data_IF_807000578211
#
_entry.id   IF_807000578211
#
_cell.length_a   1.000
_cell.length_b   1.000
_cell.length_c   1.000
_cell.angle_alpha   90.00
_cell.angle_beta   90.00
_cell.angle_gamma   90.00
#
_symmetry.space_group_name_H-M   'P 1'
#
loop_
_entity.id
_entity.type
_entity.pdbx_description
1 polymer ?
#
# COMPACT_ATOMS: atom_id res chain seq x y z
N UNK A 1 9.70 2.77 12.23
CA UNK A 1 9.66 1.61 12.48
C UNK A 1 9.20 0.55 11.14
N UNK A 2 8.52 1.13 10.58
CA UNK A 2 8.33 0.45 8.96
C UNK A 2 8.53 0.92 7.54
N UNK A 3 9.39 1.78 7.91
CA UNK A 3 10.41 2.84 6.61
C UNK A 3 11.21 1.58 6.62
N UNK A 4 11.82 0.91 7.14
CA UNK A 4 12.84 -0.37 6.62
C UNK A 4 12.50 -0.94 5.47
N UNK A 5 10.80 -0.70 5.51
CA UNK A 5 10.22 -1.74 3.94
C UNK A 5 9.62 -1.26 3.44
N UNK A 6 8.86 0.02 3.85
CA UNK A 6 8.46 0.98 3.19
C UNK A 6 9.13 2.21 2.15
N UNK A 7 10.46 2.35 2.80
CA UNK A 7 11.09 3.38 2.50
C UNK A 7 10.80 5.14 3.38
N UNK A 8 11.75 6.11 3.05
CA UNK A 8 11.52 7.29 3.77
C UNK A 8 10.53 7.63 3.24
N UNK A 9 9.72 8.64 4.34
CA UNK A 9 8.65 9.44 3.79
C UNK A 9 7.09 8.72 3.47
N UNK A 10 7.09 7.09 3.34
CA UNK A 10 6.32 6.13 2.75
C UNK A 10 4.99 7.14 3.06
N UNK A 11 4.00 7.66 4.03
CA UNK A 11 3.09 8.07 3.87
C UNK A 11 2.89 9.04 2.91
N UNK A 12 3.41 10.07 2.13
CA UNK A 12 3.17 10.93 1.72
C UNK A 12 2.93 10.32 -0.13
N UNK A 13 3.90 9.03 -0.14
CA UNK A 13 3.95 8.19 -1.24
C UNK A 13 2.48 7.35 -1.36
N UNK A 14 2.16 6.66 -0.47
CA UNK A 14 0.76 6.29 -0.30
C UNK A 14 -0.31 6.91 -0.65
N UNK A 15 -0.17 8.21 0.05
CA UNK A 15 -0.94 9.70 -0.18
C UNK A 15 -1.02 9.30 -1.58
N UNK A 16 -0.35 9.82 -2.14
CA UNK A 16 -0.01 10.12 -3.91
C UNK A 16 -0.59 9.10 -4.86
N UNK A 17 -0.29 7.99 -3.96
CA UNK A 17 -0.81 6.45 -4.55
C UNK A 17 -1.82 6.53 -4.98
N UNK A 18 -2.98 7.02 -3.40
CA UNK A 18 -4.36 7.19 -3.31
C UNK A 18 -5.18 8.33 -3.99
N UNK A 19 -4.10 9.04 -4.41
CA UNK A 19 -4.61 10.54 -4.87
C UNK A 19 -5.22 11.23 -3.86
N UNK A 20 -4.86 10.61 -2.05
CA UNK A 20 -5.50 10.91 -1.12
C UNK A 20 -4.86 12.01 -0.01
N UNK A 21 -5.50 13.16 0.64
CA UNK A 21 -4.70 14.24 1.58
C UNK A 21 -4.91 13.38 2.53
N UNK A 22 -3.87 14.27 3.78
CA UNK A 22 -3.76 13.70 5.27
C UNK A 22 -5.05 13.61 5.94
N UNK A 23 -5.90 14.67 5.53
CA UNK A 23 -7.40 15.12 6.11
C UNK A 23 -8.44 13.03 5.93
N UNK A 24 -8.27 12.63 4.89
CA UNK A 24 -9.07 11.66 4.40
C UNK A 24 -8.25 10.41 4.64
N UNK A 25 -6.83 10.34 5.13
CA UNK A 25 -5.95 9.20 5.14
C UNK A 25 -4.74 9.63 6.07
N UNK A 26 -4.66 9.88 7.05
CA UNK A 26 -4.22 10.24 8.07
C UNK A 26 -3.19 9.09 8.44
N UNK A 27 -1.83 9.72 9.09
CA UNK A 27 -0.46 9.18 9.35
C UNK A 27 -1.14 7.51 10.22
N UNK A 28 -1.88 8.11 11.39
CA UNK A 28 -2.34 7.06 12.16
C UNK A 28 -3.34 6.01 11.26
N UNK A 29 -3.86 6.32 10.28
CA UNK A 29 -4.69 5.35 9.78
C UNK A 29 -3.70 3.88 8.88
N UNK A 30 -2.74 4.88 8.44
CA UNK A 30 -1.83 4.16 7.64
C UNK A 30 -0.78 3.03 8.33
N UNK A 31 -0.91 3.85 9.58
CA UNK A 31 0.33 3.01 10.69
C UNK A 31 -0.28 2.25 11.74
N UNK A 32 -2.03 2.24 11.25
CA UNK A 32 -2.36 1.16 12.00
C UNK A 32 -2.25 -0.29 11.84
N UNK A 33 -1.68 -0.82 13.56
CA UNK A 33 -1.29 -2.19 13.12
C UNK A 33 -2.11 -2.98 12.34
N UNK A 34 -3.23 -3.16 12.17
CA UNK A 34 -4.11 -4.29 11.20
C UNK A 34 -4.08 -3.41 9.85
N UNK A 35 -4.05 -2.58 9.55
CA UNK A 35 -3.08 -2.38 8.25
C UNK A 35 -1.62 -2.92 7.47
N UNK A 36 -1.37 -2.14 8.56
CA UNK A 36 0.40 -2.94 8.25
C UNK A 36 0.26 -4.73 8.08
N UNK A 37 -0.02 -5.30 9.69
CA UNK A 37 -0.14 -6.58 9.30
C UNK A 37 -0.91 -7.21 8.10
N UNK A 38 -1.95 -6.82 7.69
CA UNK A 38 -2.92 -7.08 6.25
C UNK A 38 -1.92 -6.75 4.86
N UNK A 39 -0.78 -6.10 5.24
CA UNK A 39 0.15 -6.14 4.23
C UNK A 39 1.26 -6.91 4.35
N UNK A 40 1.24 -6.69 5.17
CA UNK A 40 2.59 -8.23 5.96
C UNK A 40 2.31 -9.55 5.25
N UNK A 41 1.19 -10.08 5.48
CA UNK A 41 0.24 -10.74 5.26
C UNK A 41 0.54 -10.81 3.95
N UNK A 42 -0.01 -10.06 2.99
CA UNK A 42 -0.06 -10.13 1.84
C UNK A 42 1.88 -10.21 0.96
N UNK A 43 2.68 -10.04 1.55
CA UNK A 43 3.91 -10.56 1.20
C UNK A 43 4.54 -11.66 1.75
N UNK A 44 4.20 -11.78 3.43
CA UNK A 44 4.48 -13.45 3.70
C UNK A 44 4.70 -14.31 2.70
N UNK A 45 3.63 -14.85 1.98
CA UNK A 45 4.17 -16.16 0.94
C UNK A 45 5.68 -16.22 0.10
N UNK A 46 6.01 -15.04 0.00
CA UNK A 46 7.12 -14.82 -0.39
C UNK A 46 8.57 -14.61 0.40
N UNK A 47 8.17 -14.49 1.17
CA UNK A 47 9.46 -13.94 2.72
C UNK A 47 10.65 -14.56 2.58
N UNK A 48 9.98 -16.47 2.58
CA UNK A 48 11.16 -17.18 2.65
C UNK A 48 11.64 -17.60 1.39
N UNK A 49 10.76 -17.17 -0.04
CA UNK A 49 11.46 -17.08 -1.64
C UNK A 49 12.27 -16.18 -1.50
N UNK A 50 12.29 -14.88 -0.94
CA UNK A 50 12.76 -13.44 -0.85
C UNK A 50 13.99 -14.00 -0.16
N UNK A 51 14.00 -14.42 0.86
CA UNK A 51 15.78 -14.71 1.76
C UNK A 51 16.56 -15.15 0.93
N UNK A 52 17.56 -14.04 0.50
CA UNK A 52 18.92 -14.30 0.04
C UNK A 52 18.79 -14.14 -1.98
N UNK A 53 17.51 -13.74 -2.46
CA UNK A 53 17.06 -12.62 -3.52
C UNK A 53 17.00 -11.37 -3.38
N UNK A 54 16.98 -10.61 -1.85
CA UNK A 54 16.79 -9.22 -1.83
C UNK A 54 18.21 -8.64 -1.55
N UNK A 55 18.77 -8.77 -2.69
CA UNK A 55 20.58 -8.44 -1.80
C UNK A 55 20.86 -7.58 -3.13
N UNK A 56 20.33 -6.55 -3.35
CA UNK A 56 20.15 -5.27 -4.40
C UNK A 56 20.02 -3.93 -4.00
N UNK A 57 20.11 -3.11 -3.62
CA UNK A 57 19.58 -2.16 -3.61
C UNK A 57 17.99 -1.71 -4.57
N UNK A 58 17.97 -2.22 -5.95
CA UNK A 58 16.96 -2.41 -7.02
C UNK A 58 16.18 -3.75 -6.36
N UNK A 59 16.36 -4.34 -6.30
CA UNK A 59 15.45 -5.19 -5.85
C UNK A 59 14.75 -4.69 -4.06
N UNK A 60 15.28 -4.73 -3.23
CA UNK A 60 14.89 -3.61 -2.20
C UNK A 60 13.65 -2.34 -2.62
N UNK A 61 14.10 -1.83 -3.33
CA UNK A 61 13.26 -0.73 -3.72
C UNK A 61 12.10 -1.27 -4.63
N UNK A 62 12.04 -2.32 -5.63
CA UNK A 62 11.22 -3.06 -5.64
C UNK A 62 9.80 -3.21 -4.97
N UNK A 63 10.61 -4.23 -3.64
CA UNK A 63 9.99 -4.93 -2.89
C UNK A 63 9.16 -3.91 -2.00
N UNK A 64 9.86 -2.59 -1.99
CA UNK A 64 9.27 -1.37 -0.82
C UNK A 64 8.02 -0.76 -1.87
N UNK A 65 8.20 -0.49 -2.65
CA UNK A 65 7.22 -0.37 -4.33
C UNK A 65 6.21 -1.13 -4.13
N UNK A 66 6.20 -2.35 -4.16
CA UNK A 66 5.25 -3.58 -3.84
C UNK A 66 4.26 -3.66 -2.70
N UNK A 67 5.15 -3.17 -1.50
CA UNK A 67 4.61 -3.31 0.02
C UNK A 67 3.48 -1.93 0.02
N UNK A 68 4.21 -0.20 -0.68
CA UNK A 68 3.26 0.54 -0.72
C UNK A 68 2.52 0.06 -1.30
N UNK A 69 2.14 -0.84 -2.54
CA UNK A 69 0.72 -0.38 -3.39
C UNK A 69 0.23 -1.46 -2.77
N UNK A 70 0.54 -2.86 -1.86
CA UNK A 70 -0.38 -3.40 -1.24
C UNK A 70 -1.31 -2.70 0.47
N UNK A 71 -0.26 -1.97 0.61
CA UNK A 71 -0.66 -0.96 1.90
C UNK A 71 -1.73 -0.30 1.24
N UNK A 72 -1.84 0.77 0.01
CA UNK A 72 -2.47 1.43 -0.63
C UNK A 72 -3.55 1.11 -1.10
N UNK A 73 -3.63 -0.73 -1.63
CA UNK A 73 -4.73 -1.27 -1.88
C UNK A 73 -5.40 -1.31 -0.13
N UNK A 74 -5.24 -1.80 0.64
CA UNK A 74 -5.95 -2.26 1.84
C UNK A 74 -6.53 -0.76 2.62
N UNK A 75 -5.91 0.04 2.37
CA UNK A 75 -6.31 1.38 2.90
C UNK A 75 -7.51 1.58 1.94
N UNK A 76 -7.74 1.48 0.55
CA UNK A 76 -9.23 1.71 -0.03
C UNK A 76 -10.21 0.86 1.18
N UNK A 77 -9.84 0.20 1.92
CA UNK A 77 -11.70 -0.18 2.65
C UNK A 77 -11.58 0.53 3.78
N UNK A 78 -10.81 1.24 4.29
CA UNK A 78 -11.31 2.13 5.73
C UNK A 78 -11.39 3.54 4.95
N UNK A 79 -10.76 3.91 4.12
CA UNK A 79 -11.67 4.89 3.24
C UNK A 79 -13.08 4.52 2.92
N UNK A 80 -13.01 4.07 1.74
CA UNK A 80 -14.21 3.52 1.61
C UNK A 80 -15.66 3.36 2.80
N UNK A 81 -15.27 3.24 4.16
CA UNK A 81 -15.65 3.15 5.09
C UNK A 81 -16.00 4.61 5.91
N UNK A 82 -15.18 5.73 5.75
CA UNK A 82 -15.03 7.05 5.96
C UNK A 82 -15.57 7.56 5.22
N UNK A 83 -15.75 7.66 3.54
CA UNK A 83 -16.46 8.82 3.21
C UNK A 83 -17.95 8.70 2.56
N UNK A 84 -18.31 7.07 3.88
CA UNK A 84 -19.49 7.41 3.91
C UNK A 84 -20.38 8.11 5.12
N UNK A 85 -19.80 8.99 5.70
CA UNK A 85 -19.58 9.38 7.15
C UNK A 85 -19.16 11.21 6.95
N UNK A 86 -19.87 11.96 7.54
CA UNK A 86 -19.40 13.59 7.94
C UNK A 86 -18.30 13.41 8.43
N UNK A 87 -17.19 14.24 8.00
CA UNK A 87 -16.95 15.15 7.20
C UNK A 87 -16.21 14.77 6.23
N UNK A 88 -16.82 13.59 5.56
CA UNK A 88 -15.88 13.03 4.45
C UNK A 88 -16.53 12.44 3.13
N UNK A 89 -18.32 12.68 3.72
CA UNK A 89 -19.23 12.51 2.75
C UNK A 89 -19.41 13.70 1.80
N UNK A 90 -18.40 14.16 1.09
CA UNK A 90 -18.43 15.09 0.47
C UNK A 90 -17.60 14.97 -0.91
N UNK A 91 -18.49 15.38 -2.39
CA UNK A 91 -18.13 15.21 -3.79
C UNK A 91 -16.52 14.85 -4.12
N UNK A 92 -15.68 15.89 -2.66
CA UNK A 92 -14.30 15.58 -3.19
C UNK A 92 -13.79 14.36 -2.71
N UNK A 93 -14.27 13.30 -1.95
CA UNK A 93 -14.29 12.58 -1.20
C UNK A 93 -14.64 11.20 -2.09
N UNK A 94 -15.96 11.06 -2.41
CA UNK A 94 -17.04 10.39 -3.15
C UNK A 94 -17.05 10.45 -4.25
N UNK A 95 -16.68 11.62 -5.14
CA UNK A 95 -16.53 11.20 -6.80
C UNK A 95 -15.56 9.86 -7.19
N UNK A 96 -14.73 9.23 -6.08
CA UNK A 96 -13.74 7.95 -6.53
C UNK A 96 -14.32 6.54 -6.35
N UNK A 97 -14.36 5.94 -7.50
CA UNK A 97 -14.39 4.87 -6.97
C UNK A 97 -13.07 3.73 -6.47
N UNK A 98 -13.22 3.84 -5.26
CA UNK A 98 -11.88 3.39 -4.68
C UNK A 98 -11.71 1.89 -4.83
N UNK A 99 -13.03 0.98 -4.99
CA UNK A 99 -12.56 -0.43 -5.27
C UNK A 99 -12.16 -0.21 -6.58
N UNK A 100 -12.31 0.57 -7.06
CA UNK A 100 -11.42 0.17 -8.61
C UNK A 100 -10.09 0.32 -8.34
N UNK A 101 -10.03 1.28 -7.39
CA UNK A 101 -8.54 1.58 -7.01
C UNK A 101 -7.87 0.81 -6.70
N UNK A 102 -8.43 0.46 -5.40
CA UNK A 102 -8.24 -0.81 -4.75
C UNK A 102 -7.36 -2.11 -5.56
N UNK A 103 -8.42 -2.66 -6.73
CA UNK A 103 -8.21 -3.48 -7.57
C UNK A 103 -7.03 -3.11 -8.31
N UNK A 104 -6.91 -1.66 -8.62
CA UNK A 104 -5.56 -1.24 -9.53
C UNK A 104 -4.18 -1.44 -8.64
N UNK A 105 -4.24 -1.18 -7.61
CA UNK A 105 -3.34 -1.29 -6.51
C UNK A 105 -2.98 -2.72 -5.98
N UNK A 106 -3.78 -3.43 -5.89
CA UNK A 106 -3.22 -4.82 -5.93
C UNK A 106 -2.47 -5.68 -6.82
N UNK A 107 -3.46 -5.15 -8.29
CA UNK A 107 -2.50 -5.73 -8.93
C UNK A 107 -1.32 -4.90 -9.97
N UNK A 108 -1.17 -3.93 -9.51
CA UNK A 108 0.41 -3.62 -9.35
C UNK A 108 1.30 -4.27 -8.56
N UNK A 109 0.92 -4.68 -7.53
CA UNK A 109 1.34 -5.00 -6.42
C UNK A 109 1.74 -6.55 -7.03
N UNK A 110 0.82 -7.40 -7.00
CA UNK A 110 1.00 -8.38 -7.53
C UNK A 110 1.97 -8.54 -8.48
N UNK A 111 1.84 -7.77 -9.67
CA UNK A 111 2.64 -8.06 -11.37
C UNK A 111 4.36 -7.84 -10.96
N UNK A 112 4.36 -6.31 -9.87
CA UNK A 112 5.97 -6.57 -9.83
C UNK A 112 6.46 -7.85 -8.69
N UNK A 113 5.99 -8.16 -8.10
CA UNK A 113 5.62 -9.08 -6.91
C UNK A 113 6.13 -10.34 -7.43
N UNK A 114 5.74 -10.73 -8.77
CA UNK A 114 5.72 -11.68 -10.07
C UNK A 114 7.38 -11.08 -10.20
N UNK A 115 7.56 -10.18 -11.10
CA UNK A 115 8.63 -9.40 -11.45
C UNK A 115 9.93 -10.08 -10.71
N UNK A 116 9.67 -9.77 -9.21
CA UNK A 116 10.87 -10.22 -8.01
C UNK A 116 10.96 -11.20 -7.87
N UNK A 117 10.17 -12.04 -8.00
CA UNK A 117 10.26 -13.37 -7.79
C UNK A 117 11.20 -14.26 -8.74
N UNK A 118 10.95 -13.76 -10.37
CA UNK A 118 11.78 -13.98 -11.52
C UNK A 118 12.83 -13.28 -11.69
N UNK A 119 13.68 -12.60 -10.77
CA UNK A 119 14.35 -11.55 -11.10
C UNK A 119 15.65 -12.44 -10.84
N UNK A 120 16.18 -12.81 -11.83
CA UNK A 120 17.77 -13.15 -12.14
C UNK A 120 19.05 -11.94 -11.95
#
# INVERSE_FOLDING_TARGET
MYQEYLGENYHNVIRKILFADEKLCPDSMIDAPINIEAMKGMLSPAIPKLKGKVDSELKFNLLSKIARYYLAGILCIPIQSRINVPPFNIPKYTGRNWAKKQKKCIEKGNKDFVRLLRWE
#
